data_IF_589986291173
#
_entry.id   IF_589986291173
#
_cell.length_a   1.000
_cell.length_b   1.000
_cell.length_c   1.000
_cell.angle_alpha   90.00
_cell.angle_beta   90.00
_cell.angle_gamma   90.00
#
_symmetry.space_group_name_H-M   'P 1'
#
loop_
_entity.id
_entity.type
_entity.pdbx_description
1 polymer ?
#
# COMPACT_ATOMS: atom_id res chain seq x y z
N UNK A 1 -6.76 3.89 -24.91
CA UNK A 1 -6.69 3.50 -23.49
C UNK A 1 -7.18 4.47 -22.37
N UNK A 2 -7.93 4.66 -21.82
CA UNK A 2 -7.93 5.62 -20.74
C UNK A 2 -6.38 5.30 -20.00
N UNK A 3 -5.48 6.15 -19.93
CA UNK A 3 -4.56 6.04 -18.38
C UNK A 3 -4.85 5.92 -17.42
N UNK A 4 -4.47 4.79 -16.56
CA UNK A 4 -4.45 4.83 -15.51
C UNK A 4 -2.84 4.32 -14.73
N UNK A 5 -3.35 4.97 -13.25
CA UNK A 5 -2.11 4.66 -12.14
C UNK A 5 -2.38 3.47 -10.88
N UNK A 6 -1.39 2.83 -10.97
CA UNK A 6 -1.29 1.60 -9.93
C UNK A 6 -0.72 2.52 -8.68
N UNK A 7 -1.43 2.50 -7.62
CA UNK A 7 -0.64 2.79 -6.04
C UNK A 7 -0.56 1.50 -5.24
N UNK A 8 0.02 1.32 -4.03
CA UNK A 8 0.28 0.65 -3.14
C UNK A 8 0.95 0.88 -1.76
N UNK A 9 1.03 0.38 -1.16
CA UNK A 9 1.27 1.08 0.23
C UNK A 9 3.08 0.78 0.75
N UNK A 10 3.62 1.64 1.54
CA UNK A 10 4.83 0.88 1.91
C UNK A 10 5.02 -0.50 2.87
N UNK A 11 3.59 -1.13 3.61
CA UNK A 11 3.80 -2.05 3.52
C UNK A 11 4.21 -3.42 2.70
N UNK A 12 4.37 -2.85 1.78
CA UNK A 12 4.60 -4.00 0.64
C UNK A 12 6.44 -4.19 0.59
N UNK A 13 7.04 -3.70 1.27
CA UNK A 13 8.39 -3.43 1.03
C UNK A 13 9.35 -3.09 0.00
N UNK A 14 8.85 -2.81 -1.01
CA UNK A 14 9.34 -2.60 -1.99
C UNK A 14 10.78 -2.04 -2.25
N UNK A 15 11.76 -2.23 -2.75
CA UNK A 15 12.79 -1.02 -2.72
C UNK A 15 12.64 -0.25 -3.69
N UNK A 16 13.03 1.19 -3.73
CA UNK A 16 12.82 2.07 -4.57
C UNK A 16 13.12 1.94 -6.25
N UNK A 17 13.95 0.93 -6.67
CA UNK A 17 14.18 0.73 -7.21
C UNK A 17 12.98 -0.30 -8.39
N UNK A 18 12.88 -1.33 -7.59
CA UNK A 18 11.35 -2.46 -8.09
C UNK A 18 10.14 -0.87 -8.46
N UNK A 19 10.22 -0.22 -7.35
CA UNK A 19 8.78 1.00 -7.47
C UNK A 19 9.13 1.61 -8.68
N UNK A 20 10.43 1.91 -9.27
CA UNK A 20 10.54 2.83 -10.58
C UNK A 20 10.30 1.80 -11.50
N UNK A 21 10.55 0.78 -11.67
CA UNK A 21 10.87 -0.15 -12.63
C UNK A 21 9.67 -0.80 -12.92
N UNK A 22 8.12 -0.91 -11.86
CA UNK A 22 6.52 -0.56 -11.96
C UNK A 22 6.44 0.10 -12.37
N UNK A 23 6.65 1.39 -12.31
CA UNK A 23 5.89 2.45 -12.54
C UNK A 23 4.91 2.60 -11.30
N UNK A 24 5.04 1.54 -9.84
CA UNK A 24 3.98 2.25 -8.92
C UNK A 24 4.53 3.37 -8.10
N UNK A 25 2.98 4.19 -7.42
CA UNK A 25 3.00 5.00 -6.77
C UNK A 25 2.95 4.72 -5.02
N UNK A 26 3.46 4.42 -4.51
CA UNK A 26 3.59 3.99 -3.33
C UNK A 26 2.93 5.03 -2.43
N UNK A 27 2.06 4.87 -1.01
CA UNK A 27 1.57 5.09 0.22
C UNK A 27 2.37 5.23 1.13
N UNK A 28 3.02 6.16 1.99
CA UNK A 28 3.83 5.62 2.85
C UNK A 28 3.09 5.40 4.36
N UNK A 29 2.79 4.72 4.89
CA UNK A 29 2.20 4.17 6.40
C UNK A 29 3.01 5.10 6.98
N UNK A 30 1.92 5.72 8.19
CA UNK A 30 2.66 6.25 9.81
C UNK A 30 2.87 6.04 10.54
N UNK A 31 4.15 6.06 11.64
CA UNK A 31 3.84 5.27 12.51
C UNK A 31 4.51 6.08 13.53
N UNK A 32 4.31 5.41 15.14
CA UNK A 32 5.20 5.87 16.18
C UNK A 32 6.47 5.48 16.77
N UNK A 33 6.83 6.07 17.11
CA UNK A 33 8.35 5.80 17.43
C UNK A 33 8.69 6.57 18.96
N UNK A 34 8.83 6.01 20.02
CA UNK A 34 9.08 6.41 21.24
C UNK A 34 8.18 8.27 21.34
N UNK A 35 6.79 8.09 20.36
CA UNK A 35 6.27 9.41 20.48
C UNK A 35 6.46 10.37 19.83
N UNK A 36 7.45 10.14 18.56
CA UNK A 36 7.78 10.70 17.60
C UNK A 36 7.09 10.45 16.32
N UNK A 37 6.35 10.71 15.31
CA UNK A 37 5.37 10.33 14.08
C UNK A 37 7.03 10.25 13.36
N UNK A 38 6.53 8.81 12.52
CA UNK A 38 7.44 8.80 11.25
C UNK A 38 6.38 8.68 10.12
N UNK A 39 6.81 8.66 8.68
CA UNK A 39 6.05 7.97 7.63
C UNK A 39 7.39 7.03 7.24
N UNK A 40 6.85 6.08 6.87
CA UNK A 40 7.96 4.53 6.07
C UNK A 40 8.21 5.12 4.99
N UNK A 41 8.30 5.53 4.50
CA UNK A 41 9.34 5.96 2.80
C UNK A 41 10.08 4.71 2.41
N UNK A 42 10.03 4.26 1.52
CA UNK A 42 10.28 2.92 0.91
C UNK A 42 12.20 3.17 0.85
N UNK A 43 12.49 4.51 0.54
CA UNK A 43 13.84 5.25 0.74
C UNK A 43 14.38 5.42 1.68
N UNK A 44 13.55 5.37 3.00
CA UNK A 44 14.23 5.43 4.34
C UNK A 44 14.41 6.98 4.69
N UNK A 45 13.93 7.86 4.11
CA UNK A 45 14.37 9.42 4.28
C UNK A 45 14.14 10.12 5.18
N UNK A 46 13.06 9.55 6.23
CA UNK A 46 12.54 10.05 7.53
C UNK A 46 13.38 9.01 8.63
N UNK A 47 13.53 8.29 8.27
CA UNK A 47 14.64 6.44 9.21
C UNK A 47 15.05 5.77 8.69
N UNK A 48 16.23 5.40 8.26
CA UNK A 48 16.75 4.21 8.08
C UNK A 48 15.89 2.58 8.80
N UNK A 49 16.16 1.89 7.48
CA UNK A 49 15.48 0.36 8.59
C UNK A 49 16.31 -0.24 8.95
N UNK A 50 17.45 0.43 9.23
CA UNK A 50 18.36 -0.18 9.95
C UNK A 50 18.60 0.50 11.37
N UNK A 51 18.31 1.64 11.61
CA UNK A 51 17.87 2.54 12.66
C UNK A 51 16.64 2.17 13.36
N UNK A 52 15.74 2.43 12.79
CA UNK A 52 14.56 1.24 13.21
C UNK A 52 14.49 0.21 14.19
N UNK A 53 14.83 -0.52 13.22
CA UNK A 53 15.18 -1.89 13.80
C UNK A 53 16.36 -2.07 15.13
N UNK A 54 17.26 -1.51 15.22
CA UNK A 54 18.13 -1.12 16.47
C UNK A 54 17.54 -0.40 17.73
N UNK A 55 16.34 0.57 16.98
CA UNK A 55 15.66 1.15 18.11
C UNK A 55 14.78 0.36 18.71
N UNK A 56 13.75 -0.36 17.62
CA UNK A 56 13.08 -1.57 18.54
C UNK A 56 13.91 -2.93 19.52
N UNK A 57 14.93 -3.04 19.37
CA UNK A 57 15.97 -3.78 19.97
C UNK A 57 16.08 -3.67 21.45
N UNK A 58 16.75 -1.83 21.15
CA UNK A 58 17.36 -1.12 22.23
C UNK A 58 15.76 -0.99 23.26
N UNK A 59 14.56 -1.62 22.92
CA UNK A 59 13.22 -1.69 24.00
C UNK A 59 12.11 -0.35 23.53
N UNK A 60 12.47 0.07 22.28
CA UNK A 60 11.50 1.17 21.49
C UNK A 60 10.37 0.90 21.65
N UNK A 61 9.37 1.93 21.71
CA UNK A 61 7.69 1.69 21.70
C UNK A 61 7.64 1.91 20.64
N UNK A 62 6.85 1.04 19.60
CA UNK A 62 6.55 1.39 18.20
C UNK A 62 4.95 0.87 17.81
N UNK A 63 4.26 2.02 17.55
CA UNK A 63 2.70 1.80 17.25
C UNK A 63 2.31 2.08 15.49
N UNK A 64 1.68 1.37 15.13
CA UNK A 64 0.73 1.54 13.71
C UNK A 64 0.04 2.64 12.97
N UNK A 65 -0.12 3.26 12.46
CA UNK A 65 -1.64 3.94 12.18
C UNK A 65 -1.70 3.60 10.56
N UNK A 66 -3.18 3.17 10.33
CA UNK A 66 -3.86 2.79 8.83
C UNK A 66 -3.36 3.86 8.08
N UNK A 67 -3.40 3.93 6.81
CA UNK A 67 -3.62 5.20 5.46
C UNK A 67 -4.63 5.92 5.78
N UNK A 68 -4.62 6.96 6.56
CA UNK A 68 -5.49 8.41 6.36
C UNK A 68 -6.57 8.42 4.96
N UNK A 69 -7.92 8.99 5.50
CA UNK A 69 -8.92 9.46 4.70
C UNK A 69 -8.16 11.25 3.80
N UNK A 70 -7.56 11.69 4.65
CA UNK A 70 -6.38 12.80 3.67
C UNK A 70 -5.28 12.55 3.43
N UNK A 71 -4.62 11.28 3.97
CA UNK A 71 -3.54 10.89 2.54
C UNK A 71 -4.16 10.57 1.38
N UNK A 72 -5.37 9.58 1.64
CA UNK A 72 -5.72 8.98 -0.18
C UNK A 72 -6.22 10.56 -0.95
N UNK A 73 -7.01 11.19 0.09
CA UNK A 73 -7.48 12.26 -0.89
C UNK A 73 -6.21 13.14 -1.33
N UNK A 74 -5.00 13.71 -0.87
CA UNK A 74 -4.07 14.08 -1.29
C UNK A 74 -3.62 13.71 -2.25
N UNK A 75 -2.92 12.01 -2.29
CA UNK A 75 -2.19 11.27 -3.04
C UNK A 75 -3.06 11.01 -4.74
N UNK A 76 -4.35 10.94 -4.42
CA UNK A 76 -5.30 10.71 -5.58
C UNK A 76 -5.99 11.84 -6.11
N UNK A 77 -6.54 13.20 -5.64
CA UNK A 77 -6.51 14.26 -6.36
C UNK A 77 -6.15 14.52 -7.54
N UNK A 78 -4.79 14.66 -7.56
CA UNK A 78 -4.20 14.92 -8.87
C UNK A 78 -4.19 14.26 -9.68
N UNK A 79 -4.26 13.12 -9.50
CA UNK A 79 -4.14 11.88 -10.68
C UNK A 79 -5.73 11.89 -11.21
N UNK A 80 -6.34 11.95 -10.40
CA UNK A 80 -7.83 12.22 -10.76
C UNK A 80 -8.38 13.61 -11.89
N UNK A 81 -7.72 14.60 -11.61
CA UNK A 81 -7.59 15.52 -11.66
C UNK A 81 -6.74 15.84 -12.89
N UNK A 82 -6.41 14.87 -12.76
CA UNK A 82 -4.97 14.37 -14.08
C UNK A 82 -5.91 13.86 -15.25
N UNK A 83 -6.81 13.33 -15.36
CA UNK A 83 -7.57 12.42 -15.88
C UNK A 83 -7.43 11.08 -16.39
N UNK A 84 -6.46 10.73 -15.34
CA UNK A 84 -6.15 9.31 -15.29
C UNK A 84 -7.01 8.66 -13.71
N UNK A 85 -7.44 7.36 -14.19
CA UNK A 85 -8.04 6.05 -13.43
C UNK A 85 -7.10 6.01 -12.26
N UNK A 86 -7.61 5.14 -11.08
CA UNK A 86 -6.58 4.97 -9.90
C UNK A 86 -7.19 2.88 -9.28
N UNK A 87 -5.85 2.28 -9.90
CA UNK A 87 -6.12 0.69 -9.04
C UNK A 87 -5.35 0.90 -7.83
N UNK A 88 -6.00 0.72 -6.78
CA UNK A 88 -5.46 0.55 -5.76
C UNK A 88 -5.39 -0.91 -5.01
N UNK A 89 -4.07 -1.18 -4.72
CA UNK A 89 -3.60 -2.88 -4.22
C UNK A 89 -3.02 -2.24 -2.33
N UNK A 90 -4.05 -3.00 -1.86
CA UNK A 90 -3.99 -2.72 -0.29
C UNK A 90 -3.46 -3.54 0.14
N UNK A 91 -3.04 -3.28 1.22
CA UNK A 91 -2.69 -4.28 2.25
C UNK A 91 -3.59 -5.19 2.84
N UNK A 92 -3.53 -6.33 3.14
CA UNK A 92 -4.36 -7.36 4.28
C UNK A 92 -5.48 -6.58 4.71
N UNK A 93 -6.78 -7.13 4.35
CA UNK A 93 -8.22 -6.25 5.39
C UNK A 93 -7.95 -7.06 6.94
N UNK A 94 -7.68 -8.16 6.90
CA UNK A 94 -7.30 -9.04 7.65
C UNK A 94 -6.28 -8.81 9.03
N UNK A 95 -5.64 -7.89 8.65
CA UNK A 95 -4.48 -7.30 9.22
C UNK A 95 -4.55 -5.82 9.56
N UNK A 96 -5.60 -5.03 8.98
CA UNK A 96 -4.95 -3.71 8.81
C UNK A 96 -6.43 -2.85 8.42
N UNK A 97 -7.41 -2.10 9.03
CA UNK A 97 -8.40 -1.21 8.30
C UNK A 97 -8.06 -0.53 7.52
N UNK A 98 -6.95 -0.37 7.16
CA UNK A 98 -7.06 0.33 5.59
C UNK A 98 -7.37 -0.22 3.97
N UNK A 99 -7.38 -1.33 3.66
CA UNK A 99 -8.91 -1.64 2.96
C UNK A 99 -10.03 -1.13 2.75
N UNK A 100 -10.41 -0.99 3.97
CA UNK A 100 -11.52 -0.24 4.39
C UNK A 100 -11.83 1.21 4.29
N UNK A 101 -10.44 1.84 4.88
CA UNK A 101 -10.45 3.29 4.61
C UNK A 101 -10.18 3.43 2.87
N UNK A 102 -9.96 2.82 2.46
CA UNK A 102 -9.19 3.25 1.13
C UNK A 102 -10.58 2.64 0.06
N UNK A 103 -11.39 2.01 0.52
CA UNK A 103 -12.62 1.88 -0.39
C UNK A 103 -13.59 3.41 0.43
N UNK A 104 -13.64 3.66 1.30
CA UNK A 104 -14.28 4.93 1.42
C UNK A 104 -13.80 5.94 1.21
N UNK A 105 -12.34 6.36 1.08
CA UNK A 105 -11.72 7.12 0.24
C UNK A 105 -11.78 7.33 -1.13
N UNK A 106 -11.98 6.10 -1.65
CA UNK A 106 -12.62 5.83 -3.35
C UNK A 106 -14.06 6.22 -3.47
N UNK A 107 -15.16 5.91 -2.29
CA UNK A 107 -16.32 6.59 -2.77
C UNK A 107 -16.52 7.88 -2.81
N UNK A 108 -15.72 8.73 -1.67
CA UNK A 108 -16.06 10.12 -1.57
C UNK A 108 -15.31 10.94 -2.26
N UNK A 109 -14.53 10.49 -3.60
CA UNK A 109 -13.50 11.05 -4.61
C UNK A 109 -14.26 10.65 -5.70
N UNK A 110 -15.11 9.29 -6.18
CA UNK A 110 -15.53 8.89 -6.92
C UNK A 110 -16.88 10.18 -7.67
N UNK A 111 -17.28 10.81 -6.16
CA UNK A 111 -19.03 11.59 -5.99
C UNK A 111 -18.25 12.57 -6.74
N UNK A 112 -16.26 13.49 -6.40
CA UNK A 112 -16.28 14.61 -6.33
C UNK A 112 -15.54 14.29 -7.90
N UNK A 113 -15.28 13.15 -8.76
CA UNK A 113 -14.72 12.90 -10.00
C UNK A 113 -15.56 11.90 -10.82
N UNK A 114 -16.91 11.99 -11.31
CA UNK A 114 -17.87 11.10 -11.65
C UNK A 114 -17.42 10.56 -13.03
N UNK A 115 -16.12 11.35 -13.83
CA UNK A 115 -15.74 10.84 -15.07
C UNK A 115 -14.35 9.93 -14.66
N UNK A 116 -14.42 9.56 -13.24
CA UNK A 116 -13.00 8.73 -13.13
C UNK A 116 -13.08 7.53 -12.66
N UNK A 117 -12.59 6.87 -12.85
CA UNK A 117 -12.36 5.25 -11.92
C UNK A 117 -11.43 5.13 -10.67
N UNK A 118 -12.27 4.58 -9.54
CA UNK A 118 -11.16 4.13 -8.74
C UNK A 118 -11.63 2.95 -8.28
N UNK A 119 -10.46 1.77 -8.54
CA UNK A 119 -10.81 0.41 -7.71
C UNK A 119 -9.90 0.28 -6.60
N UNK A 120 -10.15 -0.43 -5.33
CA UNK A 120 -9.57 -0.91 -4.59
C UNK A 120 -9.63 -2.27 -4.52
N UNK A 121 -8.34 -2.99 -4.20
CA UNK A 121 -8.48 -4.30 -3.87
C UNK A 121 -7.39 -5.13 -3.17
N UNK A 122 -8.20 -5.26 -2.08
CA UNK A 122 -7.65 -6.40 -0.86
C UNK A 122 -6.56 -7.32 -1.47
N UNK A 123 -5.37 -6.88 -1.56
CA UNK A 123 -3.97 -7.90 -1.76
C UNK A 123 -4.15 -9.55 -0.68
N UNK A 124 -5.09 -9.67 0.31
CA UNK A 124 -5.10 -10.43 1.38
C UNK A 124 -3.59 -10.90 1.94
N UNK A 125 -2.43 -9.63 1.47
CA UNK A 125 -1.00 -10.54 1.60
C UNK A 125 -0.23 -9.21 2.69
N UNK A 126 0.73 -9.64 3.06
CA UNK A 126 1.54 -8.47 3.79
C UNK A 126 2.81 -8.52 3.35
N UNK A 127 3.61 -7.53 3.89
CA UNK A 127 5.06 -7.65 3.39
C UNK A 127 5.37 -8.00 1.95
N UNK A 128 6.33 -8.56 1.82
CA UNK A 128 7.31 -9.12 0.24
C UNK A 128 5.59 -9.67 -0.44
N UNK A 129 4.95 -10.08 0.41
CA UNK A 129 3.71 -10.63 -0.56
C UNK A 129 2.67 -10.22 -0.86
N UNK A 130 2.77 -8.90 -0.11
CA UNK A 130 2.05 -7.56 -1.04
C UNK A 130 2.90 -6.81 -1.95
N UNK A 131 4.20 -6.69 -1.79
CA UNK A 131 4.80 -6.30 -2.75
C UNK A 131 4.95 -7.17 -4.29
N UNK A 132 5.00 -8.47 -3.99
CA UNK A 132 4.96 -9.31 -5.49
C UNK A 132 3.62 -9.16 -6.35
N UNK A 133 2.66 -9.20 -4.55
CA UNK A 133 1.63 -8.55 -5.92
C UNK A 133 1.00 -7.59 -6.34
N UNK A 134 1.54 -6.38 -5.75
CA UNK A 134 1.28 -5.37 -6.61
C UNK A 134 2.49 -5.10 -7.86
N UNK A 135 3.50 -5.72 -7.64
CA UNK A 135 4.73 -5.84 -8.79
C UNK A 135 4.05 -6.92 -10.19
N UNK A 136 3.39 -7.98 -9.77
CA UNK A 136 3.04 -8.40 -11.04
C UNK A 136 1.59 -7.83 -12.11
N UNK A 137 0.94 -7.03 -10.78
CA UNK A 137 -0.13 -6.71 -11.57
C UNK A 137 -0.11 -5.15 -12.45
N UNK A 138 1.47 -4.44 -11.67
CA UNK A 138 2.42 -3.69 -12.28
C UNK A 138 2.45 -4.06 -13.70
N UNK A 139 2.98 -5.51 -13.10
CA UNK A 139 3.96 -6.16 -15.14
C UNK A 139 2.69 -6.22 -15.81
N UNK A 140 1.76 -6.28 -15.67
CA UNK A 140 0.43 -6.73 -16.67
C UNK A 140 -0.15 -5.24 -17.32
N UNK A 141 -0.06 -4.39 -16.49
CA UNK A 141 -0.31 -2.80 -16.96
C UNK A 141 0.80 -2.65 -17.61
N UNK A 142 1.94 -2.66 -17.49
CA UNK A 142 3.15 -2.38 -18.64
C UNK A 142 3.15 -3.77 -19.73
N UNK A 143 2.13 -4.26 -19.65
CA UNK A 143 2.27 -5.14 -21.04
C UNK A 143 0.80 -5.23 -21.73
N UNK A 144 0.28 -3.85 -21.27
CA UNK A 144 -0.42 -3.41 -22.47
C UNK A 144 -1.66 -3.19 -21.86
N UNK A 145 -1.98 -4.23 -20.66
CA UNK A 145 -3.42 -4.33 -20.05
C UNK A 145 -4.16 -3.35 -20.01
N UNK A 146 -5.62 -3.27 -19.86
CA UNK A 146 -6.66 -1.81 -19.31
C UNK A 146 -7.05 -2.20 -18.41
N UNK A 147 -7.59 -0.86 -17.70
CA UNK A 147 -7.51 -0.61 -16.55
C UNK A 147 -8.68 -2.11 -16.11
N UNK A 148 -9.63 -2.44 -16.58
CA UNK A 148 -10.99 -3.98 -16.28
C UNK A 148 -9.75 -4.93 -16.19
N UNK A 149 -8.62 -5.08 -17.32
CA UNK A 149 -8.12 -6.23 -17.45
C UNK A 149 -6.69 -6.70 -16.61
N UNK A 150 -6.33 -5.24 -15.61
CA UNK A 150 -5.56 -5.08 -14.88
C UNK A 150 -6.45 -5.46 -13.29
N UNK A 151 -7.59 -4.83 -12.98
CA UNK A 151 -8.29 -5.32 -11.68
C UNK A 151 -8.54 -6.33 -11.91
N UNK A 152 -9.35 -7.32 -12.82
CA UNK A 152 -9.38 -8.78 -13.19
C UNK A 152 -8.45 -9.52 -12.88
N UNK A 153 -7.43 -8.92 -13.19
CA UNK A 153 -5.81 -10.34 -13.04
C UNK A 153 -6.04 -9.74 -11.58
N UNK A 154 -5.72 -8.49 -10.66
CA UNK A 154 -5.73 -8.32 -9.29
C UNK A 154 -6.68 -8.99 -8.70
N UNK A 155 -7.87 -9.29 -8.71
CA UNK A 155 -9.16 -10.10 -8.25
C UNK A 155 -8.32 -11.66 -8.13
N UNK A 156 -8.18 -12.07 -9.55
CA UNK A 156 -7.83 -13.46 -9.72
C UNK A 156 -6.19 -13.58 -9.15
N UNK A 157 -5.68 -12.92 -8.93
CA UNK A 157 -4.44 -13.03 -8.25
C UNK A 157 -4.00 -12.86 -6.77
N UNK A 158 -4.92 -12.29 -6.21
CA UNK A 158 -5.21 -11.89 -4.72
C UNK A 158 -5.24 -13.66 -4.15
N UNK A 159 -6.31 -14.59 -4.26
CA UNK A 159 -6.05 -15.43 -3.43
C UNK A 159 -4.90 -16.88 -3.93
N UNK A 160 -4.04 -16.50 -4.69
CA UNK A 160 -2.81 -17.25 -4.98
C UNK A 160 -1.42 -16.68 -4.78
N UNK A 161 -1.38 -15.85 -4.58
CA UNK A 161 0.00 -15.57 -4.16
C UNK A 161 -0.13 -16.01 -1.98
N UNK A 162 0.70 -16.92 -1.96
CA UNK A 162 0.79 -17.78 -0.75
C UNK A 162 1.84 -16.68 -0.51
N UNK A 163 2.19 -16.27 0.90
CA UNK A 163 3.47 -16.17 1.44
C UNK A 163 3.56 -16.61 2.90
N UNK A 164 4.81 -16.85 3.55
CA UNK A 164 4.69 -17.63 4.38
C UNK A 164 5.82 -16.50 5.21
N UNK A 165 5.56 -16.60 6.52
CA UNK A 165 6.48 -15.39 7.48
C UNK A 165 6.29 -16.14 8.96
N UNK A 166 7.24 -15.48 9.17
CA UNK A 166 7.47 -15.84 10.92
C UNK A 166 7.94 -14.61 11.60
N UNK A 167 7.75 -14.00 13.31
CA UNK A 167 8.37 -13.41 13.79
C UNK A 167 9.43 -13.98 14.82
N UNK A 168 10.24 -12.66 15.13
CA UNK A 168 11.40 -13.24 16.01
C UNK A 168 11.01 -13.26 17.56
N UNK A 169 10.01 -12.45 17.62
CA UNK A 169 9.17 -11.84 19.12
C UNK A 169 7.37 -11.77 18.44
N UNK A 170 6.56 -13.40 19.07
CA UNK A 170 5.67 -12.74 18.97
C UNK A 170 4.85 -11.63 20.00
N UNK A 171 5.42 -11.02 21.07
CA UNK A 171 5.08 -10.28 21.93
C UNK A 171 5.10 -9.01 21.07
N UNK A 172 5.31 -8.55 19.82
CA UNK A 172 5.00 -6.96 19.08
C UNK A 172 3.98 -7.54 18.39
N UNK A 173 3.46 -8.49 17.61
CA UNK A 173 2.35 -8.64 17.88
C UNK A 173 1.13 -8.29 18.31
N UNK A 174 0.81 -9.48 19.63
CA UNK A 174 0.63 -9.35 20.91
C UNK A 174 0.56 -7.55 21.21
N UNK A 175 1.26 -6.57 21.32
CA UNK A 175 1.48 -5.03 21.60
C UNK A 175 0.62 -4.26 20.31
N UNK A 176 0.54 -4.63 19.12
CA UNK A 176 -0.20 -4.14 18.32
C UNK A 176 -1.54 -4.79 18.32
N UNK A 177 -2.15 -5.49 18.77
CA UNK A 177 -3.43 -5.93 18.74
C UNK A 177 -3.51 -6.99 17.91
N UNK A 178 -2.56 -7.93 17.30
CA UNK A 178 -2.17 -8.92 16.32
C UNK A 178 -2.30 -10.15 17.26
#
# INVERSE_FOLDING_TARGET
MQPYIIFTESTGDLTPALIEEAELQVLPMSFNLDGQAYRNWPDGREISAHDYYEKLRAGSTCTTSQVSLADYEDAFTPVLAGGQDILYLAFSSGLSGTYQSSCVAAEMLQEKFPGRRIACVDSKQASMGEGLFAYLVARKRQAGASFDQALDYARQLAPTVCAWFTVDDLMFLKRGGR
#
